data_IF_159953919285
#
_entry.id   IF_159953919285
#
_cell.length_a   1.000
_cell.length_b   1.000
_cell.length_c   1.000
_cell.angle_alpha   90.00
_cell.angle_beta   90.00
_cell.angle_gamma   90.00
#
_symmetry.space_group_name_H-M   'P 1'
#
loop_
_entity.id
_entity.type
_entity.pdbx_description
1 polymer ?
#
# COMPACT_ATOMS: atom_id res chain seq x y z
N UNK A 1 10.65 -37.17 -1.67
CA UNK A 1 11.93 -37.48 -0.48
C UNK A 1 12.29 -35.84 -0.30
N UNK A 2 11.40 -34.91 0.57
CA UNK A 2 12.23 -33.61 0.83
C UNK A 2 12.94 -33.50 2.05
N UNK A 3 14.47 -33.10 1.88
CA UNK A 3 14.67 -33.19 2.76
C UNK A 3 15.11 -31.42 3.45
N UNK A 4 14.79 -31.54 4.42
CA UNK A 4 14.83 -29.93 5.08
C UNK A 4 16.31 -29.53 5.38
N UNK A 5 16.28 -28.39 5.17
CA UNK A 5 18.09 -27.58 5.20
C UNK A 5 17.34 -26.72 6.69
N UNK A 6 17.71 -26.99 7.45
CA UNK A 6 18.18 -26.07 8.20
C UNK A 6 19.53 -25.56 8.11
N UNK A 7 19.90 -24.27 8.19
CA UNK A 7 20.97 -23.37 8.17
C UNK A 7 21.23 -22.23 9.22
N UNK A 8 22.11 -22.87 9.96
CA UNK A 8 21.84 -22.32 11.17
C UNK A 8 22.76 -20.70 10.72
N UNK A 9 22.24 -20.04 12.67
CA UNK A 9 23.26 -18.49 12.48
C UNK A 9 24.23 -18.74 12.75
N UNK A 10 24.95 -17.71 12.83
CA UNK A 10 25.70 -17.06 13.41
C UNK A 10 27.46 -17.02 12.35
N UNK A 11 28.35 -16.56 12.53
CA UNK A 11 29.59 -15.61 12.26
C UNK A 11 29.56 -15.02 10.62
N UNK A 12 29.29 -13.79 10.71
CA UNK A 12 29.47 -12.64 9.84
C UNK A 12 29.46 -10.80 10.36
N UNK A 13 29.79 -10.84 11.71
CA UNK A 13 29.96 -9.69 12.15
C UNK A 13 31.37 -9.23 12.85
N UNK A 14 32.08 -8.79 11.66
CA UNK A 14 32.97 -7.83 12.09
C UNK A 14 33.93 -6.93 10.55
N UNK A 15 33.55 -6.38 9.31
CA UNK A 15 34.25 -5.80 8.56
C UNK A 15 33.71 -4.82 7.81
N UNK A 16 31.81 -4.56 7.75
CA UNK A 16 32.02 -3.70 6.99
C UNK A 16 31.00 -2.15 6.74
N UNK A 17 31.47 -1.38 6.81
CA UNK A 17 31.68 0.33 7.04
C UNK A 17 29.70 0.47 6.94
N UNK A 18 29.42 1.27 7.28
CA UNK A 18 27.99 2.17 6.99
C UNK A 18 27.41 2.25 5.52
N UNK A 19 27.97 2.04 4.41
CA UNK A 19 26.90 2.03 3.40
C UNK A 19 26.54 0.35 2.47
N UNK A 20 27.36 -0.34 3.56
CA UNK A 20 27.15 -1.79 3.17
C UNK A 20 25.57 -2.50 3.82
N UNK A 21 25.28 -1.78 4.50
CA UNK A 21 23.97 -2.80 5.38
C UNK A 21 22.68 -2.58 4.93
N UNK A 22 22.90 -2.06 3.78
CA UNK A 22 21.64 -1.99 2.83
C UNK A 22 21.47 -3.15 2.04
N UNK A 23 22.20 -4.30 2.04
CA UNK A 23 22.27 -5.33 1.05
C UNK A 23 21.96 -6.75 1.80
N UNK A 24 21.57 -6.31 3.54
CA UNK A 24 21.47 -7.22 4.59
C UNK A 24 19.83 -7.46 4.50
N UNK A 25 19.49 -8.74 4.23
CA UNK A 25 19.00 -9.87 4.37
C UNK A 25 17.05 -9.71 3.89
N UNK A 26 16.90 -8.71 2.72
CA UNK A 26 15.39 -8.95 2.54
C UNK A 26 15.76 -9.29 1.37
N UNK A 27 14.96 -10.57 1.05
CA UNK A 27 14.15 -10.35 -0.60
C UNK A 27 13.67 -9.34 -1.01
N UNK A 28 14.59 -8.77 -2.14
CA UNK A 28 14.00 -7.83 -3.25
C UNK A 28 12.71 -7.83 -3.78
N UNK A 29 11.69 -7.14 -4.37
CA UNK A 29 10.72 -6.75 -4.80
C UNK A 29 10.89 -7.36 -6.55
N UNK A 30 12.06 -7.82 -7.65
CA UNK A 30 12.37 -7.69 -8.21
C UNK A 30 11.55 -8.99 -8.98
N UNK A 31 10.78 -9.48 -7.96
CA UNK A 31 10.05 -11.20 -9.01
C UNK A 31 8.75 -10.19 -9.10
N UNK A 32 8.61 -9.16 -8.70
CA UNK A 32 6.75 -8.22 -9.48
C UNK A 32 7.38 -8.94 -10.98
N UNK A 33 8.69 -8.23 -11.71
CA UNK A 33 9.04 -8.69 -12.87
C UNK A 33 8.27 -9.64 -13.52
N UNK A 34 8.50 -10.74 -12.88
CA UNK A 34 8.63 -12.24 -13.22
C UNK A 34 6.78 -12.54 -13.54
N UNK A 35 6.20 -11.43 -12.56
CA UNK A 35 4.69 -12.16 -12.87
C UNK A 35 3.75 -10.95 -13.23
N UNK A 36 4.62 -9.93 -14.29
CA UNK A 36 3.88 -9.10 -15.60
C UNK A 36 3.15 -10.04 -16.47
N UNK A 37 4.15 -11.29 -16.50
CA UNK A 37 3.52 -12.53 -17.43
C UNK A 37 2.38 -12.98 -17.13
N UNK A 38 2.23 -13.01 -16.25
CA UNK A 38 0.90 -13.69 -15.80
C UNK A 38 -0.71 -12.71 -15.76
N UNK A 39 -0.49 -13.29 -16.61
CA UNK A 39 -1.97 -12.69 -17.31
C UNK A 39 -3.30 -12.47 -16.68
N UNK A 40 -3.48 -14.17 -16.02
CA UNK A 40 -4.89 -14.05 -15.44
C UNK A 40 -4.14 -14.09 -13.96
N UNK A 41 -3.30 -14.01 -13.56
CA UNK A 41 -3.43 -13.34 -12.04
C UNK A 41 -4.34 -12.34 -11.52
N UNK A 42 -5.42 -12.78 -10.35
CA UNK A 42 -5.84 -12.25 -9.71
C UNK A 42 -5.83 -12.23 -8.49
N UNK A 43 -4.98 -13.06 -7.66
CA UNK A 43 -4.61 -12.71 -6.40
C UNK A 43 -3.22 -12.51 -6.45
N UNK A 44 -2.60 -11.97 -5.93
CA UNK A 44 -1.05 -11.92 -5.39
C UNK A 44 -0.93 -11.47 -4.16
N UNK A 45 -0.70 -12.68 -2.42
CA UNK A 45 -0.67 -12.33 -1.21
C UNK A 45 0.73 -12.77 -1.16
N UNK A 46 1.73 -11.62 -0.39
CA UNK A 46 2.78 -12.01 -0.07
C UNK A 46 3.13 -11.67 0.90
N UNK A 47 2.30 -11.39 1.69
CA UNK A 47 1.94 -10.84 3.47
C UNK A 47 2.82 -11.92 4.36
N UNK A 48 3.12 -11.08 5.29
CA UNK A 48 3.74 -11.83 6.48
C UNK A 48 5.13 -12.27 6.12
N UNK A 49 5.97 -11.60 5.22
CA UNK A 49 7.35 -11.87 4.88
C UNK A 49 8.35 -11.27 5.66
N UNK A 50 9.90 -11.34 4.80
CA UNK A 50 10.71 -10.73 5.05
C UNK A 50 11.13 -9.65 4.00
N UNK A 51 10.08 -9.54 3.12
CA UNK A 51 10.23 -9.04 1.46
C UNK A 51 10.77 -7.58 1.79
N UNK A 52 11.79 -7.01 1.06
CA UNK A 52 12.29 -5.71 1.29
C UNK A 52 12.58 -4.94 0.03
N UNK A 53 13.13 -4.20 -0.22
CA UNK A 53 13.54 -3.40 -1.37
C UNK A 53 12.44 -1.79 -1.43
N UNK A 54 12.27 -1.50 -2.89
CA UNK A 54 10.96 -0.67 -3.51
C UNK A 54 9.73 -1.36 -4.23
N UNK A 55 8.67 -0.52 -4.67
CA UNK A 55 8.13 -0.86 -4.96
C UNK A 55 8.57 -0.99 -6.86
N UNK A 56 8.77 -1.54 -7.49
CA UNK A 56 9.52 -1.73 -8.58
C UNK A 56 8.26 -0.65 -9.79
N UNK A 57 8.92 0.49 -11.02
CA UNK A 57 7.72 0.75 -11.52
C UNK A 57 6.93 -0.53 -12.71
N UNK A 58 7.69 -1.61 -12.70
CA UNK A 58 6.80 -2.29 -13.32
C UNK A 58 5.46 -3.24 -13.04
N UNK A 59 5.06 -2.42 -11.47
CA UNK A 59 4.15 -2.90 -11.14
C UNK A 59 2.59 -2.54 -11.84
N UNK A 60 3.12 -1.53 -12.57
CA UNK A 60 2.27 -0.91 -13.63
C UNK A 60 1.84 -2.22 -14.55
N UNK A 61 2.41 -3.06 -14.76
CA UNK A 61 2.89 -3.93 -15.99
C UNK A 61 1.79 -5.38 -15.44
N UNK A 62 1.67 -5.79 -14.29
CA UNK A 62 0.64 -6.69 -13.44
C UNK A 62 -0.69 -7.21 -14.30
N UNK A 63 -1.23 -7.85 -14.13
CA UNK A 63 -2.38 -8.43 -14.90
C UNK A 63 -3.62 -7.11 -14.33
N UNK A 64 -3.95 -7.06 -15.33
CA UNK A 64 -5.32 -6.19 -15.22
C UNK A 64 -6.59 -6.78 -14.57
N UNK A 65 -6.52 -7.86 -14.53
CA UNK A 65 -7.42 -8.65 -13.86
C UNK A 65 -7.12 -8.79 -12.42
N UNK A 66 -5.54 -8.41 -11.83
CA UNK A 66 -5.39 -8.59 -10.40
C UNK A 66 -6.55 -7.45 -9.54
N UNK A 67 -7.36 -8.56 -8.62
CA UNK A 67 -8.24 -8.38 -7.73
C UNK A 67 -7.95 -7.78 -5.99
N UNK A 68 -6.66 -8.49 -6.27
CA UNK A 68 -6.40 -8.70 -4.55
C UNK A 68 -5.24 -8.35 -4.70
N UNK A 69 -4.11 -7.41 -4.30
CA UNK A 69 -2.54 -7.58 -3.85
C UNK A 69 -2.60 -7.02 -2.45
N UNK A 70 -2.06 -8.20 -1.83
CA UNK A 70 -1.74 -7.74 -0.54
C UNK A 70 -0.28 -8.19 -0.14
N UNK A 71 0.59 -7.03 0.04
CA UNK A 71 2.18 -7.01 0.65
C UNK A 71 2.35 -6.76 2.21
N UNK A 72 1.20 -6.89 2.81
CA UNK A 72 1.44 -6.18 4.36
C UNK A 72 2.38 -6.77 5.41
N UNK A 73 3.09 -6.21 6.15
CA UNK A 73 3.66 -7.23 7.19
C UNK A 73 4.82 -7.31 6.79
N UNK A 74 5.80 -6.11 6.03
CA UNK A 74 7.06 -7.05 5.34
C UNK A 74 7.67 -5.73 5.32
N UNK A 75 9.13 -5.56 5.01
CA UNK A 75 9.94 -4.67 5.07
C UNK A 75 10.17 -3.37 3.69
N UNK A 76 9.01 -3.69 3.25
CA UNK A 76 9.23 -2.51 1.82
C UNK A 76 9.31 -0.93 1.99
N UNK A 77 9.99 -0.50 1.34
CA UNK A 77 10.23 0.68 1.46
C UNK A 77 10.18 1.82 0.43
N UNK A 78 10.02 2.77 0.32
CA UNK A 78 10.11 4.08 -0.53
C UNK A 78 8.79 4.27 -0.66
N UNK A 79 8.46 4.99 -1.75
CA UNK A 79 7.27 5.24 -2.47
C UNK A 79 6.37 4.44 -3.20
N UNK A 80 4.98 4.67 -2.78
CA UNK A 80 3.90 3.88 -3.66
C UNK A 80 4.47 4.83 -5.27
N UNK A 81 4.72 3.42 -6.40
CA UNK A 81 4.54 4.52 -8.04
C UNK A 81 3.30 4.55 -8.15
N UNK A 82 3.29 5.89 -9.00
CA UNK A 82 1.67 6.08 -9.41
C UNK A 82 1.10 5.15 -10.26
N UNK A 83 2.16 4.10 -10.75
CA UNK A 83 1.50 3.37 -11.69
C UNK A 83 0.35 2.52 -10.59
N UNK A 84 -0.02 2.41 -9.83
CA UNK A 84 -0.45 1.40 -8.94
C UNK A 84 -1.83 1.74 -9.80
N UNK A 85 -1.96 2.94 -10.17
CA UNK A 85 -3.48 3.05 -10.63
C UNK A 85 -4.15 2.45 -12.16
N UNK A 86 -3.01 1.65 -13.17
CA UNK A 86 -2.98 1.05 -13.69
C UNK A 86 -4.24 -0.54 -13.54
N UNK A 87 -3.90 -0.73 -12.13
CA UNK A 87 -4.73 -2.35 -11.98
C UNK A 87 -6.03 -2.07 -11.52
N UNK A 88 -6.48 -1.89 -12.47
CA UNK A 88 -8.03 -1.39 -13.17
C UNK A 88 -9.05 -2.26 -12.57
N UNK A 89 -8.83 -3.54 -11.75
CA UNK A 89 -9.96 -4.80 -11.38
C UNK A 89 -9.54 -4.63 -9.96
N UNK A 90 -8.38 -4.07 -9.21
CA UNK A 90 -8.34 -3.72 -8.20
C UNK A 90 -9.28 -3.40 -6.99
N UNK A 91 -9.78 -4.55 -6.18
CA UNK A 91 -10.77 -4.64 -4.88
C UNK A 91 -10.03 -4.49 -3.70
N UNK A 92 -9.05 -5.22 -3.64
CA UNK A 92 -8.30 -4.99 -2.06
C UNK A 92 -6.51 -4.60 -2.22
N UNK A 93 -6.80 -3.35 -1.42
CA UNK A 93 -4.92 -3.28 -1.49
C UNK A 93 -4.56 -3.31 0.30
N UNK A 94 -3.60 -3.94 0.33
CA UNK A 94 -3.20 -4.00 1.47
C UNK A 94 -1.50 -3.87 1.64
N UNK A 95 -1.27 -2.71 2.12
CA UNK A 95 0.27 -2.76 2.12
C UNK A 95 0.57 -2.29 3.92
N UNK A 96 -0.20 -2.34 4.50
CA UNK A 96 0.08 -1.79 5.98
C UNK A 96 1.38 -2.75 6.08
N UNK A 97 2.10 -2.19 7.44
CA UNK A 97 2.83 -2.50 8.03
C UNK A 97 3.92 -2.77 7.72
N UNK A 98 4.76 -1.99 6.49
CA UNK A 98 5.60 -1.83 6.07
C UNK A 98 6.51 -0.68 6.17
N UNK A 99 8.00 -0.25 5.83
CA UNK A 99 8.06 1.01 5.54
C UNK A 99 8.32 1.72 5.01
N UNK A 100 7.15 1.99 4.25
CA UNK A 100 6.35 2.82 2.93
C UNK A 100 6.90 4.41 3.47
N UNK A 101 7.32 5.19 2.21
CA UNK A 101 7.34 6.58 2.51
C UNK A 101 6.41 7.23 1.44
N UNK A 102 6.73 8.87 1.87
CA UNK A 102 6.57 10.03 0.84
C UNK A 102 4.71 9.71 0.61
N UNK A 103 4.19 10.63 -0.48
CA UNK A 103 3.18 10.89 -0.67
C UNK A 103 2.42 9.73 -1.55
N UNK A 104 0.81 9.92 -1.11
CA UNK A 104 -0.16 8.84 -1.91
C UNK A 104 0.07 9.01 -3.46
N UNK A 105 -0.10 8.50 -4.48
CA UNK A 105 -0.17 8.50 -5.48
C UNK A 105 -1.75 9.33 -5.75
N UNK A 106 -1.57 10.04 -6.50
CA UNK A 106 -3.92 10.78 -6.34
C UNK A 106 -4.05 9.47 -7.88
N UNK A 107 -3.33 8.61 -8.31
CA UNK A 107 -3.91 7.63 -9.40
C UNK A 107 -4.57 6.73 -8.54
N UNK A 108 -4.00 6.25 -7.32
CA UNK A 108 -5.23 5.31 -6.47
C UNK A 108 -6.41 5.78 -6.44
N UNK A 109 -6.37 6.96 -6.77
CA UNK A 109 -8.41 7.57 -6.97
C UNK A 109 -8.56 6.95 -8.12
N UNK A 110 -8.18 6.43 -9.05
CA UNK A 110 -8.50 5.94 -10.19
C UNK A 110 -9.30 4.59 -10.49
N UNK A 111 -8.59 3.70 -9.71
CA UNK A 111 -9.20 2.40 -9.00
C UNK A 111 -10.52 2.33 -8.29
N UNK A 112 -11.09 2.41 -9.22
CA UNK A 112 -12.98 2.53 -8.67
C UNK A 112 -13.34 1.59 -8.71
N UNK A 113 -13.09 -0.16 -8.51
CA UNK A 113 -12.89 -0.78 -7.83
C UNK A 113 -12.84 -1.36 -6.56
N UNK A 114 -12.01 -0.59 -6.04
CA UNK A 114 -11.54 -0.98 -4.45
C UNK A 114 -12.60 -0.96 -3.69
N UNK A 115 -12.58 -1.62 -3.21
CA UNK A 115 -13.43 -2.15 -1.68
C UNK A 115 -12.79 -1.77 -0.29
N UNK A 116 -11.20 -2.19 -0.16
CA UNK A 116 -10.39 -2.02 0.96
C UNK A 116 -9.30 -1.19 0.62
N UNK A 117 -8.92 -0.41 1.18
CA UNK A 117 -7.21 0.21 1.41
C UNK A 117 -6.78 0.12 3.01
N UNK A 118 -5.90 -0.57 2.85
CA UNK A 118 -4.97 -0.83 3.96
C UNK A 118 -3.55 -0.57 3.99
N UNK A 119 -3.41 0.19 4.13
CA UNK A 119 -2.03 1.33 4.77
C UNK A 119 -1.26 1.90 5.66
N UNK A 120 -2.29 1.60 6.84
CA UNK A 120 -1.88 1.77 7.81
C UNK A 120 -0.41 1.47 8.71
N UNK A 121 0.44 1.84 9.58
CA UNK A 121 1.85 1.74 10.55
C UNK A 121 2.49 1.57 9.08
N UNK A 122 3.09 2.75 8.74
CA UNK A 122 4.20 3.11 7.54
C UNK A 122 4.25 4.88 7.76
N UNK A 123 5.43 4.92 6.90
CA UNK A 123 5.96 6.75 7.32
C UNK A 123 5.60 7.13 5.73
N UNK A 124 4.26 6.88 5.58
CA UNK A 124 3.46 7.94 4.09
C UNK A 124 3.12 9.29 5.11
N UNK A 125 3.38 10.21 3.87
CA UNK A 125 3.55 11.91 4.56
C UNK A 125 2.37 12.61 3.63
N UNK A 126 2.43 13.97 3.91
CA UNK A 126 1.75 14.83 2.57
C UNK A 126 0.35 14.45 3.05
N UNK A 127 -0.36 15.43 2.06
CA UNK A 127 -1.77 15.41 2.23
C UNK A 127 -2.66 14.19 1.70
N UNK A 128 -4.14 13.96 2.34
CA UNK A 128 -4.93 12.81 2.00
C UNK A 128 -5.40 13.06 0.19
N UNK A 129 -4.65 12.70 -1.05
CA UNK A 129 -5.12 13.07 -1.85
C UNK A 129 -7.04 13.27 -2.12
N UNK A 130 -7.22 14.08 -2.71
CA UNK A 130 -9.17 14.10 -2.87
C UNK A 130 -9.29 13.25 -3.73
N UNK A 131 -8.57 12.49 -4.74
CA UNK A 131 -8.56 11.85 -5.36
C UNK A 131 -9.35 10.39 -5.20
N UNK A 132 -9.03 10.24 -3.83
CA UNK A 132 -9.74 9.04 -2.90
C UNK A 132 -11.00 9.23 -2.95
N UNK A 133 -11.96 10.10 -2.95
CA UNK A 133 -13.66 11.02 -2.65
C UNK A 133 -13.96 10.11 -4.28
N UNK A 134 -13.13 9.65 -5.29
CA UNK A 134 -13.99 8.87 -6.30
C UNK A 134 -13.91 7.52 -6.43
N UNK A 135 -13.60 6.71 -5.58
CA UNK A 135 -14.00 5.31 -5.22
C UNK A 135 -14.98 5.40 -4.30
N UNK A 136 -16.04 5.29 -5.14
CA UNK A 136 -17.60 5.22 -4.54
C UNK A 136 -17.99 4.21 -3.61
N UNK A 137 -17.51 3.33 -4.40
CA UNK A 137 -17.73 1.81 -3.57
C UNK A 137 -16.67 1.40 -2.37
N UNK A 138 -15.59 2.44 -1.99
CA UNK A 138 -15.14 2.02 -0.41
C UNK A 138 -15.70 1.84 0.48
N UNK A 139 -15.07 0.87 0.82
CA UNK A 139 -15.75 0.14 2.25
C UNK A 139 -15.20 0.48 3.87
N UNK A 140 -13.61 -0.14 3.64
CA UNK A 140 -12.73 0.34 4.62
C UNK A 140 -11.32 1.21 4.04
N UNK A 141 -11.55 1.83 4.57
CA UNK A 141 -10.16 2.84 4.62
C UNK A 141 -8.83 2.99 5.80
N UNK A 142 -8.20 2.21 5.78
CA UNK A 142 -7.14 2.80 7.00
C UNK A 142 -5.96 2.80 6.38
N UNK A 143 -6.05 3.97 7.11
CA UNK A 143 -4.49 5.30 6.76
C UNK A 143 -3.86 5.20 7.92
N UNK A 144 -4.11 5.00 9.34
CA UNK A 144 -3.80 5.13 10.78
C UNK A 144 -2.31 5.01 10.64
N UNK A 145 -1.57 5.70 12.15
CA UNK A 145 -0.23 5.72 12.34
C UNK A 145 0.70 5.46 10.88
N UNK A 146 0.53 6.64 10.58
CA UNK A 146 1.39 7.33 9.29
C UNK A 146 1.94 9.18 9.93
N UNK A 147 1.88 9.61 8.93
CA UNK A 147 2.63 10.75 8.63
C UNK A 147 1.49 12.07 8.13
N UNK A 148 0.60 11.70 7.39
CA UNK A 148 -0.14 12.51 6.50
C UNK A 148 -0.77 13.55 7.49
N UNK A 149 -0.79 14.48 6.82
CA UNK A 149 -0.50 16.27 7.33
C UNK A 149 -1.81 16.97 6.43
N UNK A 150 -2.15 17.94 6.88
CA UNK A 150 -3.48 19.05 6.45
C UNK A 150 -5.19 18.28 6.41
N UNK A 151 -5.84 18.84 5.95
CA UNK A 151 -7.30 18.60 6.57
C UNK A 151 -7.89 17.25 5.36
N UNK A 152 -8.78 16.45 5.66
CA UNK A 152 -9.40 15.50 5.37
C UNK A 152 -10.19 15.90 4.35
N UNK A 153 -10.18 15.33 3.31
CA UNK A 153 -10.36 16.05 1.59
C UNK A 153 -12.16 15.45 1.98
N UNK A 154 -12.58 16.97 1.50
CA UNK A 154 -14.65 16.83 1.87
C UNK A 154 -15.27 15.46 0.94
N UNK A 155 -14.35 15.01 0.01
CA UNK A 155 -14.18 14.19 -1.43
C UNK A 155 -14.78 12.62 -0.70
N UNK A 156 -13.64 12.75 0.13
CA UNK A 156 -14.43 11.50 0.83
C UNK A 156 -15.73 11.20 1.00
N UNK A 157 -16.26 12.38 1.80
CA UNK A 157 -17.86 11.93 1.45
C UNK A 157 -18.63 11.62 0.16
N UNK A 158 -18.19 11.18 -0.63
CA UNK A 158 -18.89 10.71 -2.14
C UNK A 158 -18.83 9.57 -1.44
N UNK A 159 -17.78 8.75 -0.92
CA UNK A 159 -17.47 7.35 -0.65
C UNK A 159 -19.30 6.71 0.33
N UNK A 160 -20.02 6.34 -0.41
CA UNK A 160 -21.41 6.09 0.40
C UNK A 160 -21.19 5.40 0.94
N UNK A 161 -20.26 3.98 0.55
CA UNK A 161 -20.55 2.33 1.01
C UNK A 161 -19.28 2.60 2.13
N UNK A 162 -18.68 4.08 2.44
CA UNK A 162 -17.73 3.82 3.78
C UNK A 162 -18.13 3.43 4.85
N UNK A 163 -17.88 2.09 5.27
CA UNK A 163 -18.00 1.47 6.89
C UNK A 163 -17.10 1.78 7.86
N UNK A 164 -16.12 2.05 7.56
CA UNK A 164 -14.93 2.30 8.43
C UNK A 164 -13.83 2.97 7.86
N UNK A 165 -13.66 3.98 8.57
CA UNK A 165 -12.52 5.17 8.44
C UNK A 165 -11.86 5.32 9.42
N UNK A 166 -10.21 4.66 9.24
CA UNK A 166 -9.13 5.10 10.39
C UNK A 166 -8.14 6.03 10.07
N UNK A 167 -8.33 7.07 10.27
CA UNK A 167 -7.60 8.18 9.65
C UNK A 167 -6.66 8.58 11.62
N UNK A 168 -6.42 7.53 12.42
CA UNK A 168 -5.84 7.97 13.79
C UNK A 168 -4.18 7.74 13.61
N UNK A 169 -3.74 8.56 14.56
CA UNK A 169 -2.09 8.39 14.97
C UNK A 169 -1.44 9.10 13.79
N UNK A 170 -2.05 10.28 13.00
CA UNK A 170 -1.28 11.14 11.84
C UNK A 170 -1.07 12.78 12.64
N UNK A 171 -0.73 13.53 11.31
CA UNK A 171 -0.52 15.10 11.71
C UNK A 171 -1.89 15.62 10.85
N UNK A 172 -3.01 15.10 10.82
CA UNK A 172 -4.06 15.62 10.08
C UNK A 172 -4.42 16.89 11.09
N UNK A 173 -4.99 18.04 10.33
CA UNK A 173 -5.32 19.21 11.11
C UNK A 173 -6.67 19.75 10.05
N UNK A 174 -7.18 20.83 10.78
CA UNK A 174 -8.83 21.15 10.09
C UNK A 174 -10.22 20.67 10.99
N UNK A 175 -11.06 20.77 10.20
CA UNK A 175 -12.08 20.25 10.25
C UNK A 175 -12.68 18.83 10.01
N UNK A 176 -13.41 17.95 10.83
CA UNK A 176 -14.34 17.01 10.00
C UNK A 176 -15.02 17.34 8.66
N UNK A 177 -15.00 16.91 7.83
CA UNK A 177 -15.76 17.57 6.71
C UNK A 177 -17.05 16.83 6.39
N UNK A 178 -18.40 17.46 6.40
CA UNK A 178 -19.45 17.42 6.70
C UNK A 178 -19.95 16.91 5.54
N UNK A 179 -19.96 15.70 5.26
CA UNK A 179 -20.23 14.73 4.20
C UNK A 179 -21.78 15.02 3.73
N UNK A 180 -21.67 15.57 2.63
CA UNK A 180 -23.35 15.85 1.71
C UNK A 180 -23.92 14.56 1.42
N UNK A 181 -24.48 13.66 3.09
CA UNK A 181 -25.24 12.74 2.37
C UNK A 181 -26.70 13.16 1.83
N UNK A 182 -27.31 12.74 1.28
CA UNK A 182 -28.41 12.40 0.82
C UNK A 182 -29.54 13.37 1.56
N UNK A 183 -29.52 13.40 2.62
CA UNK A 183 -30.40 13.80 4.25
C UNK A 183 -30.54 15.33 4.09
N UNK A 184 -29.57 16.12 3.67
CA UNK A 184 -29.34 17.60 4.00
C UNK A 184 -29.33 18.29 2.47
N UNK A 185 -31.34 18.64 2.16
CA UNK A 185 -31.68 19.68 1.87
C UNK A 185 -32.78 20.36 2.29
#
# INVERSE_FOLDING_TARGET
MWNYAYIGQDEWSTSLGHAGLSKLFCWDLNFLGALTNCTQLQSLNVGFNKLGGQLPASIANLSTQLNELSLYGNLISGSIPPGIGTLVSQQTLYVSENLLTGKLPPSLGELSKLRKVSLYSNGLSGEIPSSLGNITWLTYLYMFNNSFEGSIPSSLGRCSYLLDLNLGYNKLNGSIPVGHGPYNS
#
